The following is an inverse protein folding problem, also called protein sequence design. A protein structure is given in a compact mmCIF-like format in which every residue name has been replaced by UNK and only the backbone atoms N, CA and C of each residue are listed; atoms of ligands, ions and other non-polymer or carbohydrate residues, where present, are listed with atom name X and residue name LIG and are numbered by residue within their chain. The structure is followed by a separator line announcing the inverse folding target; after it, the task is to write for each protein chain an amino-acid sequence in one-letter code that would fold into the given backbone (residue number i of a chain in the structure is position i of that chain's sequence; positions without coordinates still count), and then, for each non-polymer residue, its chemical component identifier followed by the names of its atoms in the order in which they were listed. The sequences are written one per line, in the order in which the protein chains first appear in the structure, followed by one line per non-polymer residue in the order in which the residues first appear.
data_IF_633435862796
#
_entry.id   IF_633435862796
#
_cell.length_a   1.000
_cell.length_b   1.000
_cell.length_c   1.000
_cell.angle_alpha   90.00
_cell.angle_beta   90.00
_cell.angle_gamma   90.00
#
_symmetry.space_group_name_H-M   'P 1'
#
loop_
_entity.id
_entity.type
_entity.pdbx_description
1 polymer ?
#
# COMPACT_ATOMS: atom_id res chain seq x y z
N UNK A 1 -4.64 43.24 42.82
CA UNK A 1 -5.58 43.60 43.76
C UNK A 1 -5.89 42.79 44.11
N UNK A 2 -6.53 42.52 45.59
CA UNK A 2 -7.17 41.19 46.00
C UNK A 2 -8.50 41.26 45.87
N UNK A 3 -8.71 40.01 45.95
CA UNK A 3 -10.37 39.85 45.51
C UNK A 3 -11.28 39.95 46.81
N UNK A 4 -12.35 40.82 46.65
CA UNK A 4 -13.27 40.73 48.16
C UNK A 4 -14.06 39.79 48.69
N UNK A 5 -13.91 38.69 47.85
CA UNK A 5 -14.73 37.46 48.38
C UNK A 5 -13.83 36.03 48.64
N UNK A 6 -12.67 36.03 47.56
CA UNK A 6 -11.60 34.73 48.07
C UNK A 6 -10.60 35.14 48.34
N UNK A 7 -10.21 36.50 48.59
CA UNK A 7 -8.89 37.31 49.40
C UNK A 7 -7.78 36.87 48.33
N UNK A 8 -7.79 36.40 46.91
CA UNK A 8 -6.80 35.84 46.01
C UNK A 8 -6.03 37.06 45.84
N UNK A 9 -5.18 37.15 45.41
CA UNK A 9 -4.16 38.11 44.69
C UNK A 9 -4.31 38.22 43.23
N UNK A 10 -4.91 38.89 42.45
CA UNK A 10 -4.69 38.71 40.58
C UNK A 10 -3.70 38.98 40.04
N UNK A 11 -2.87 38.16 39.86
CA UNK A 11 -1.90 37.83 38.30
C UNK A 11 -2.06 38.99 38.02
N UNK A 12 -2.87 39.29 37.10
CA UNK A 12 -3.23 40.26 35.93
C UNK A 12 -4.21 41.61 36.39
N UNK A 13 -3.37 42.52 36.53
CA UNK A 13 -4.10 43.86 37.09
C UNK A 13 -5.35 44.52 35.92
N UNK A 14 -5.58 43.75 34.97
CA UNK A 14 -6.58 44.29 34.11
C UNK A 14 -7.82 43.21 33.91
N UNK A 15 -7.80 42.13 34.29
CA UNK A 15 -8.78 40.92 34.56
C UNK A 15 -10.28 42.07 35.44
N UNK A 16 -11.68 41.78 34.67
CA UNK A 16 -12.56 42.68 35.39
C UNK A 16 -13.32 41.08 36.22
N UNK A 17 -13.05 40.43 36.37
CA UNK A 17 -13.75 39.14 36.90
C UNK A 17 -12.53 38.31 37.88
N UNK A 18 -12.60 37.45 39.02
CA UNK A 18 -11.10 36.79 39.44
C UNK A 18 -11.40 35.19 38.93
N UNK A 19 -9.92 34.82 39.17
CA UNK A 19 -10.23 34.04 37.75
C UNK A 19 -10.57 32.79 38.51
N UNK A 20 -10.40 32.34 40.44
CA UNK A 20 -10.48 31.33 40.90
C UNK A 20 -12.37 31.38 40.83
N UNK A 21 -12.81 32.51 41.55
CA UNK A 21 -14.34 32.65 42.14
C UNK A 21 -15.30 33.04 41.21
N UNK A 22 -14.34 33.82 39.99
CA UNK A 22 -15.54 34.66 38.96
C UNK A 22 -16.27 35.76 39.66
N UNK A 23 -15.84 36.23 40.97
CA UNK A 23 -16.75 37.27 41.42
C UNK A 23 -15.78 38.73 40.78
N UNK A 24 -17.14 39.97 40.50
CA UNK A 24 -16.52 41.17 39.43
C UNK A 24 -15.49 42.09 40.75
N UNK A 25 -14.49 41.66 40.29
CA UNK A 25 -13.37 43.11 40.93
C UNK A 25 -13.50 44.20 40.54
N UNK A 26 -13.32 45.04 42.21
CA UNK A 26 -13.70 46.62 41.87
C UNK A 26 -12.90 47.25 40.90
N UNK A 27 -13.54 47.84 40.26
CA UNK A 27 -13.28 48.94 38.61
C UNK A 27 -12.27 49.71 39.23
N UNK A 28 -11.56 50.19 38.45
CA UNK A 28 -10.27 50.77 39.37
C UNK A 28 -10.47 52.08 39.05
N UNK A 29 -10.65 53.85 40.02
CA UNK A 29 -10.71 54.92 39.66
C UNK A 29 -9.62 55.35 38.58
N UNK A 30 -10.87 55.66 37.19
CA UNK A 30 -9.78 56.19 36.09
C UNK A 30 -8.94 57.36 36.12
N UNK A 31 -7.68 56.97 36.26
CA UNK A 31 -6.67 57.98 36.28
C UNK A 31 -6.01 57.90 35.01
N UNK A 32 -6.33 59.34 34.95
CA UNK A 32 -6.22 60.12 33.28
C UNK A 32 -5.12 59.30 31.83
N UNK A 33 -5.51 58.91 30.66
CA UNK A 33 -4.49 58.63 29.53
C UNK A 33 -3.91 58.59 29.33
N UNK A 34 -2.69 58.00 28.93
CA UNK A 34 -1.59 58.55 28.20
C UNK A 34 -1.83 57.69 26.50
N UNK A 35 -1.90 58.53 25.54
CA UNK A 35 -1.53 58.48 24.31
C UNK A 35 -1.28 57.05 23.76
N UNK A 36 -1.87 57.14 22.34
CA UNK A 36 -1.60 55.82 21.74
C UNK A 36 -0.01 55.58 20.89
N UNK A 37 0.43 54.56 20.48
CA UNK A 37 1.35 53.85 19.92
C UNK A 37 0.80 53.37 18.74
N UNK A 38 1.37 53.70 18.11
CA UNK A 38 1.64 53.33 16.58
C UNK A 38 1.11 52.13 15.87
N UNK A 39 0.35 51.42 14.91
CA UNK A 39 -0.14 50.36 13.96
C UNK A 39 1.36 50.54 13.11
N UNK A 40 1.79 49.05 13.01
CA UNK A 40 2.90 48.66 12.62
C UNK A 40 1.83 48.16 11.04
N UNK A 41 1.75 48.73 10.18
CA UNK A 41 1.20 48.61 8.95
C UNK A 41 2.44 47.25 8.23
N UNK A 42 2.00 46.32 7.46
CA UNK A 42 3.13 45.10 7.10
C UNK A 42 2.89 45.49 5.53
N UNK A 43 4.55 45.55 5.07
CA UNK A 43 4.23 46.23 3.53
C UNK A 43 3.91 44.92 2.74
N UNK A 44 2.70 44.77 2.13
CA UNK A 44 2.63 43.60 0.96
C UNK A 44 3.70 43.81 -0.22
N UNK A 45 4.90 42.69 -0.21
CA UNK A 45 5.73 42.81 -1.61
C UNK A 45 5.29 43.09 -2.88
N UNK A 46 5.74 43.44 -3.74
CA UNK A 46 5.01 43.56 -5.64
C UNK A 46 5.79 42.83 -5.93
N UNK A 47 4.97 41.88 -6.81
CA UNK A 47 5.12 40.93 -8.04
C UNK A 47 5.54 41.74 -9.45
N UNK A 48 6.89 41.52 -9.33
CA UNK A 48 8.12 41.34 -10.88
C UNK A 48 9.05 41.41 -10.55
N UNK A 49 9.90 40.03 -10.49
CA UNK A 49 11.59 39.97 -10.93
C UNK A 49 11.53 39.32 -12.79
N UNK A 50 12.60 40.18 -12.95
CA UNK A 50 12.53 39.30 -14.14
C UNK A 50 13.30 38.15 -14.57
N UNK A 51 13.18 37.10 -15.28
CA UNK A 51 13.65 35.61 -15.53
C UNK A 51 14.88 36.33 -16.47
N UNK A 52 16.11 36.77 -15.85
CA UNK A 52 17.20 37.18 -16.60
C UNK A 52 18.58 35.91 -15.68
N UNK A 53 17.95 35.03 -15.58
CA UNK A 53 18.84 33.87 -14.83
C UNK A 53 18.86 32.81 -15.79
N UNK A 54 18.17 32.66 -16.84
CA UNK A 54 18.13 31.37 -17.44
C UNK A 54 19.29 31.85 -19.23
N UNK A 55 19.07 32.83 -19.49
CA UNK A 55 19.97 33.26 -20.62
C UNK A 55 21.17 33.61 -20.24
N UNK A 56 21.91 33.58 -18.85
CA UNK A 56 23.27 33.45 -19.08
C UNK A 56 24.04 31.98 -18.93
N UNK A 57 23.40 30.86 -18.60
CA UNK A 57 24.12 29.73 -19.11
C UNK A 57 23.87 29.18 -20.40
N UNK A 58 22.94 29.45 -21.29
CA UNK A 58 22.61 29.46 -22.91
C UNK A 58 23.90 30.26 -23.26
N UNK A 59 24.27 31.06 -23.70
CA UNK A 59 25.77 31.84 -24.29
C UNK A 59 26.66 30.74 -23.85
N UNK A 60 27.46 30.19 -22.46
CA UNK A 60 28.49 29.55 -22.80
C UNK A 60 28.64 28.55 -23.10
N UNK A 61 27.60 27.66 -23.09
CA UNK A 61 27.40 26.45 -23.84
C UNK A 61 27.35 26.60 -25.30
N UNK A 62 26.75 27.67 -26.41
CA UNK A 62 27.34 27.77 -27.55
C UNK A 62 28.60 28.29 -28.09
N UNK A 63 29.38 28.35 -26.88
CA UNK A 63 30.74 29.35 -27.21
C UNK A 63 31.49 28.10 -26.86
N UNK A 64 31.02 26.92 -26.54
CA UNK A 64 32.15 25.65 -26.63
C UNK A 64 31.72 25.01 -27.80
N UNK A 65 30.26 24.95 -28.76
CA UNK A 65 30.35 23.93 -29.50
C UNK A 65 30.89 25.01 -30.92
N UNK A 66 31.62 26.45 -30.80
CA UNK A 66 31.56 26.61 -32.76
C UNK A 66 33.22 26.55 -32.91
N UNK A 67 34.11 26.11 -32.09
CA UNK A 67 35.41 25.98 -31.75
C UNK A 67 36.13 24.44 -33.09
N UNK A 68 35.72 24.13 -34.10
CA UNK A 68 36.14 23.43 -34.92
C UNK A 68 37.28 24.11 -35.24
N UNK A 69 38.33 23.46 -35.35
CA UNK A 69 39.44 23.83 -36.58
C UNK A 69 39.30 23.52 -37.59
N UNK A 70 39.63 23.90 -39.28
CA UNK A 70 39.78 23.58 -39.96
C UNK A 70 40.77 22.97 -40.63
N UNK A 71 40.53 22.26 -41.73
CA UNK A 71 41.72 20.92 -41.56
C UNK A 71 43.14 21.95 -41.99
N UNK A 72 44.29 21.01 -42.27
CA UNK A 72 45.35 21.29 -42.99
C UNK A 72 45.64 20.00 -43.53
N UNK A 73 45.92 19.70 -44.72
CA UNK A 73 46.54 18.33 -45.35
C UNK A 73 47.87 18.74 -45.12
N UNK A 74 48.75 17.50 -44.62
CA UNK A 74 50.47 18.00 -45.08
C UNK A 74 50.78 16.33 -44.93
N UNK A 75 51.22 15.56 -46.39
CA UNK A 75 52.11 14.35 -46.68
C UNK A 75 53.52 14.78 -45.49
N UNK A 76 54.04 13.56 -45.18
CA UNK A 76 55.04 13.08 -44.31
C UNK A 76 55.00 11.98 -43.12
N UNK A 77 55.41 10.75 -43.70
CA UNK A 77 55.68 9.65 -42.73
C UNK A 77 56.91 10.17 -41.80
N UNK A 78 56.08 9.85 -40.73
CA UNK A 78 56.74 9.66 -39.21
C UNK A 78 56.37 9.02 -37.87
N UNK A 79 56.84 7.78 -38.10
CA UNK A 79 56.62 7.00 -36.72
C UNK A 79 55.50 7.08 -36.04
N UNK A 80 54.53 5.20 -36.55
CA UNK A 80 53.66 4.91 -35.40
C UNK A 80 54.43 4.69 -34.06
N UNK A 81 54.34 5.24 -32.98
CA UNK A 81 54.26 5.04 -31.93
C UNK A 81 52.90 4.35 -31.78
N UNK A 82 52.97 3.46 -31.19
CA UNK A 82 51.33 2.52 -30.72
C UNK A 82 51.07 3.41 -29.50
N UNK A 83 49.83 3.52 -29.68
CA UNK A 83 48.65 4.20 -28.60
C UNK A 83 49.07 3.05 -27.62
N UNK A 84 48.88 2.52 -26.61
CA UNK A 84 48.29 1.40 -25.67
C UNK A 84 47.24 1.47 -26.50
N UNK A 85 46.42 0.22 -26.40
CA UNK A 85 45.12 0.05 -26.62
C UNK A 85 44.46 0.43 -25.90
N UNK A 86 43.68 1.75 -26.11
CA UNK A 86 42.49 1.70 -25.50
C UNK A 86 41.24 0.01 -26.03
N UNK A 87 41.62 -0.18 -24.90
CA UNK A 87 40.62 -1.65 -24.88
C UNK A 87 39.40 -0.57 -24.27
N UNK A 88 38.43 -0.57 -25.39
CA UNK A 88 37.38 -0.27 -25.58
C UNK A 88 36.59 -1.37 -24.58
N UNK A 89 37.25 -1.75 -23.22
CA UNK A 89 36.17 -2.92 -22.42
C UNK A 89 35.03 -2.70 -23.28
N UNK A 90 34.88 -4.22 -23.64
CA UNK A 90 33.43 -4.77 -24.60
C UNK A 90 32.50 -4.72 -23.59
N UNK A 91 31.72 -3.74 -23.04
CA UNK A 91 30.91 -3.84 -22.25
C UNK A 91 29.57 -4.39 -22.81
N UNK A 92 29.54 -5.55 -22.67
CA UNK A 92 28.48 -6.42 -23.11
C UNK A 92 27.44 -6.49 -22.56
N UNK A 93 26.44 -5.89 -21.95
CA UNK A 93 26.03 -5.39 -21.93
C UNK A 93 25.04 -5.13 -22.64
N UNK A 94 24.09 -5.80 -23.33
CA UNK A 94 22.79 -4.96 -24.47
C UNK A 94 21.68 -4.85 -23.59
N UNK A 95 21.71 -3.88 -22.55
CA UNK A 95 20.48 -3.67 -21.73
C UNK A 95 20.45 -1.79 -21.69
N UNK A 96 19.05 -1.62 -20.62
CA UNK A 96 19.19 -0.02 -21.02
C UNK A 96 20.46 0.56 -20.65
N UNK A 97 21.00 1.86 -21.15
CA UNK A 97 22.58 2.19 -20.15
C UNK A 97 21.86 2.70 -18.89
N UNK A 98 20.72 3.20 -18.42
CA UNK A 98 20.53 3.64 -16.69
C UNK A 98 20.71 2.11 -15.66
N UNK A 99 20.54 1.09 -16.46
CA UNK A 99 20.50 -0.03 -15.58
C UNK A 99 22.08 -0.81 -15.51
N UNK A 100 22.75 -0.61 -16.18
CA UNK A 100 24.22 -0.45 -16.54
C UNK A 100 24.75 -0.53 -15.24
N UNK A 101 24.66 0.87 -14.56
CA UNK A 101 25.38 0.88 -12.66
C UNK A 101 24.39 0.16 -12.06
N UNK A 102 23.81 -0.25 -12.16
CA UNK A 102 22.52 -1.48 -11.18
C UNK A 102 22.96 -2.02 -10.31
N UNK A 103 23.13 -2.89 -9.65
CA UNK A 103 23.72 -3.90 -9.19
C UNK A 103 22.52 -5.40 -9.84
N UNK A 104 22.97 -6.50 -10.62
CA UNK A 104 23.06 -7.55 -10.94
C UNK A 104 22.06 -6.95 -12.48
N UNK A 105 21.78 -5.26 -12.63
CA UNK A 105 21.43 -5.12 -14.24
C UNK A 105 20.21 -5.48 -14.06
N UNK A 106 19.13 -5.46 -12.97
CA UNK A 106 18.13 -5.90 -12.95
C UNK A 106 16.90 -4.58 -12.59
N UNK A 107 15.96 -3.75 -12.97
CA UNK A 107 14.90 -3.30 -12.87
C UNK A 107 14.08 -3.77 -11.43
N UNK A 108 14.46 -5.22 -11.32
CA UNK A 108 13.63 -5.11 -9.78
C UNK A 108 14.63 -5.17 -8.23
N UNK A 109 15.82 -5.01 -8.40
CA UNK A 109 16.57 -4.37 -7.65
C UNK A 109 16.12 -2.91 -7.16
N UNK A 110 16.22 -2.15 -8.52
CA UNK A 110 15.79 -0.74 -8.24
C UNK A 110 14.21 -0.67 -7.67
N UNK A 111 13.35 -1.50 -8.34
CA UNK A 111 12.35 -0.66 -7.75
C UNK A 111 12.14 -1.75 -5.82
N UNK A 112 13.12 -2.40 -5.61
CA UNK A 112 13.10 -3.27 -3.89
C UNK A 112 13.95 -1.73 -3.68
N UNK A 113 14.83 -1.37 -3.75
CA UNK A 113 15.48 -0.03 -3.47
C UNK A 113 14.22 1.50 -2.95
N UNK A 114 13.58 1.32 -4.42
CA UNK A 114 12.50 2.55 -3.91
C UNK A 114 11.52 2.15 -2.94
N UNK A 115 10.91 0.70 -3.05
CA UNK A 115 9.60 0.27 -1.95
C UNK A 115 10.87 0.53 -0.52
N UNK A 116 12.12 0.20 -0.19
CA UNK A 116 12.81 0.25 0.77
C UNK A 116 13.08 1.76 1.49
N UNK A 117 12.92 2.36 0.56
CA UNK A 117 13.45 3.90 0.85
C UNK A 117 11.60 4.62 1.00
N UNK A 118 10.84 3.92 0.15
CA UNK A 118 9.38 4.12 0.93
C UNK A 118 9.06 3.56 2.89
N UNK A 119 9.60 2.33 2.90
CA UNK A 119 9.67 2.12 4.05
C UNK A 119 10.13 2.68 4.94
N UNK A 120 11.54 3.64 5.17
CA UNK A 120 11.94 4.46 5.76
C UNK A 120 11.45 6.03 5.75
N UNK A 121 10.69 5.80 4.97
CA UNK A 121 9.55 7.15 4.79
C UNK A 121 8.83 6.77 5.86
N UNK A 122 8.06 5.91 5.89
CA UNK A 122 6.90 5.61 6.64
C UNK A 122 7.30 5.20 8.09
N UNK A 123 8.42 5.70 8.81
CA UNK A 123 8.67 5.89 9.76
C UNK A 123 8.17 6.94 10.19
N UNK A 124 8.33 8.00 9.58
CA UNK A 124 8.06 9.62 9.99
C UNK A 124 6.80 9.53 10.00
N UNK A 125 5.98 9.68 11.27
CA UNK A 125 4.51 10.09 11.37
C UNK A 125 3.32 10.41 11.09
N UNK A 126 4.20 11.47 9.16
CA UNK A 126 3.38 12.44 8.41
C UNK A 126 3.09 11.45 7.62
N UNK A 127 3.54 10.19 7.30
CA UNK A 127 3.34 8.69 6.38
C UNK A 127 2.45 8.04 6.93
N UNK A 128 2.00 7.10 5.76
CA UNK A 128 0.79 5.88 6.32
C UNK A 128 1.99 4.65 6.24
N UNK A 129 1.68 3.78 7.32
CA UNK A 129 2.28 2.74 7.88
C UNK A 129 1.54 1.84 6.59
N UNK A 130 2.17 0.44 6.12
CA UNK A 130 2.05 -0.93 5.57
C UNK A 130 2.22 -1.53 6.96
N UNK A 131 2.30 -0.95 8.21
CA UNK A 131 2.17 -2.03 9.52
C UNK A 131 3.63 -2.96 9.48
N UNK A 132 3.69 -3.86 10.83
CA UNK A 132 4.98 -4.09 11.41
C UNK A 132 5.03 -5.91 10.26
N UNK A 133 3.88 -6.34 10.33
CA UNK A 133 3.79 -7.51 9.49
C UNK A 133 4.17 -7.12 7.92
N UNK A 134 3.45 -6.05 7.47
CA UNK A 134 4.07 -5.93 6.13
C UNK A 134 5.36 -5.30 5.81
N UNK A 135 6.24 -4.27 6.34
CA UNK A 135 7.05 -3.81 6.40
C UNK A 135 8.02 -5.09 6.89
N UNK A 136 8.39 -6.40 7.39
CA UNK A 136 8.35 -7.18 7.88
C UNK A 136 8.91 -8.54 6.42
N UNK A 137 7.56 -8.52 5.89
CA UNK A 137 7.52 -9.31 4.76
C UNK A 137 7.98 -8.14 3.56
N UNK A 138 7.97 -7.68 3.52
CA UNK A 138 8.37 -6.51 2.39
C UNK A 138 10.19 -6.57 2.54
N UNK A 139 10.96 -6.63 3.67
CA UNK A 139 12.10 -6.44 4.23
C UNK A 139 12.69 -7.81 3.25
N UNK A 140 11.97 -9.26 3.66
CA UNK A 140 12.34 -10.40 3.84
C UNK A 140 12.25 -10.91 2.03
N UNK A 141 11.06 -10.20 1.85
CA UNK A 141 10.59 -10.66 -0.18
C UNK A 141 11.81 -9.40 -0.58
N UNK A 142 11.73 -8.20 -0.06
CA UNK A 142 13.35 -7.89 -1.23
C UNK A 142 14.49 -8.06 -1.19
N UNK A 143 14.92 -8.53 0.43
CA UNK A 143 16.35 -9.54 0.20
C UNK A 143 16.36 -10.84 -0.59
N UNK A 144 15.23 -11.65 -0.62
CA UNK A 144 15.33 -12.92 -1.41
C UNK A 144 15.24 -12.67 -2.84
N UNK A 145 14.71 -11.36 -3.72
CA UNK A 145 14.69 -10.88 -5.08
C UNK A 145 16.06 -10.64 -4.86
N UNK A 146 16.49 -9.62 -4.34
CA UNK A 146 18.10 -9.21 -4.34
C UNK A 146 19.02 -9.97 -4.37
N UNK A 147 19.03 -10.76 -3.69
CA UNK A 147 19.38 -12.28 -3.74
C UNK A 147 19.76 -12.77 -4.33
N UNK A 148 18.83 -13.14 -5.35
CA UNK A 148 18.33 -14.12 -6.48
C UNK A 148 19.02 -12.97 -7.44
N UNK A 149 18.68 -11.53 -7.76
CA UNK A 149 19.50 -11.27 -8.89
C UNK A 149 20.47 -10.67 -8.72
N UNK A 150 21.20 -11.04 -7.78
CA UNK A 150 22.73 -10.93 -7.85
C UNK A 150 23.57 -11.47 -8.31
N UNK A 151 22.47 -13.03 -7.61
CA UNK A 151 23.08 -14.37 -8.03
C UNK A 151 22.99 -14.90 -9.79
N UNK A 152 21.98 -14.30 -9.88
CA UNK A 152 21.58 -14.39 -11.84
C UNK A 152 22.62 -13.94 -12.37
N UNK A 153 23.08 -12.73 -12.18
CA UNK A 153 24.09 -11.79 -12.57
C UNK A 153 25.46 -12.39 -12.77
N UNK A 154 25.72 -13.35 -11.65
CA UNK A 154 26.97 -13.70 -11.25
C UNK A 154 28.28 -12.88 -10.33
N UNK A 155 27.20 -11.52 -9.65
CA UNK A 155 27.78 -10.97 -8.93
C UNK A 155 27.57 -11.55 -7.11
N UNK A 156 26.70 -12.32 -7.20
CA UNK A 156 26.35 -12.75 -5.92
C UNK A 156 27.98 -12.64 -4.77
N UNK A 157 27.12 -11.04 -3.82
CA UNK A 157 28.22 -10.89 -2.28
C UNK A 157 28.22 -12.21 -1.57
N UNK A 158 29.26 -12.64 -0.84
CA UNK A 158 28.75 -13.39 0.09
C UNK A 158 27.96 -13.86 0.96
N UNK A 159 27.20 -12.60 1.28
CA UNK A 159 25.98 -12.69 1.93
C UNK A 159 24.51 -13.80 1.23
N UNK A 160 24.82 -13.68 -0.05
CA UNK A 160 23.79 -13.82 -1.39
C UNK A 160 24.06 -16.09 -0.86
N UNK A 161 24.94 -16.17 -0.52
CA UNK A 161 25.23 -17.67 0.28
C UNK A 161 24.69 -18.20 0.81
N UNK A 162 24.56 -17.29 2.31
CA UNK A 162 23.57 -17.44 3.00
C UNK A 162 22.08 -17.52 3.12
N UNK A 163 21.27 -16.96 1.77
CA UNK A 163 19.97 -17.22 1.64
C UNK A 163 19.71 -18.41 1.16
N UNK A 164 18.65 -19.04 1.89
CA UNK A 164 18.31 -20.25 1.46
C UNK A 164 17.61 -20.62 -0.02
N UNK A 165 18.22 -21.67 -0.67
CA UNK A 165 18.00 -21.81 -2.08
C UNK A 165 16.26 -21.85 -2.06
N UNK A 166 15.28 -22.06 -1.22
CA UNK A 166 13.89 -22.01 -0.80
C UNK A 166 13.73 -21.16 -1.32
N UNK A 167 14.36 -19.76 -0.69
CA UNK A 167 13.58 -18.32 -1.24
C UNK A 167 14.13 -17.70 -2.31
N UNK A 168 14.80 -18.83 -3.36
CA UNK A 168 15.59 -18.47 -4.28
C UNK A 168 14.58 -18.98 -5.61
N UNK A 169 13.49 -19.67 -5.32
CA UNK A 169 12.54 -20.88 -6.15
C UNK A 169 12.11 -19.64 -6.80
N UNK A 170 10.98 -19.91 -8.14
CA UNK A 170 10.51 -18.91 -8.95
C UNK A 170 9.32 -18.57 -8.20
N UNK A 171 8.60 -19.09 -7.20
CA UNK A 171 7.90 -18.77 -6.65
C UNK A 171 7.73 -17.46 -5.65
N UNK A 172 8.49 -17.11 -5.08
CA UNK A 172 9.07 -16.28 -4.00
C UNK A 172 9.08 -14.61 -4.76
N UNK A 173 9.39 -14.34 -5.18
CA UNK A 173 9.46 -13.11 -6.49
C UNK A 173 7.96 -13.16 -6.80
N UNK A 174 7.44 -14.05 -6.91
CA UNK A 174 5.92 -14.08 -7.33
C UNK A 174 5.01 -13.62 -7.03
N UNK A 175 5.21 -14.49 -5.68
CA UNK A 175 4.26 -13.94 -4.33
C UNK A 175 4.91 -12.60 -3.69
N UNK A 176 6.02 -12.30 -4.04
CA UNK A 176 7.11 -11.12 -3.30
C UNK A 176 5.67 -9.77 -3.89
N UNK A 177 6.28 -9.93 -5.35
CA UNK A 177 5.22 -9.18 -6.64
C UNK A 177 3.82 -8.90 -6.01
N UNK A 178 2.50 -9.67 -6.00
CA UNK A 178 1.38 -9.91 -5.36
C UNK A 178 1.47 -8.99 -3.87
N UNK A 179 2.17 -9.46 -3.19
CA UNK A 179 3.00 -8.91 -1.65
C UNK A 179 2.89 -7.52 -1.96
N UNK A 180 3.22 -6.72 -2.63
CA UNK A 180 3.90 -5.49 -2.71
C UNK A 180 2.77 -4.69 -3.97
N UNK A 181 1.91 -5.67 -4.56
CA UNK A 181 0.93 -4.94 -5.27
C UNK A 181 -0.54 -4.69 -4.20
N UNK A 182 -0.56 -6.10 -3.35
CA UNK A 182 -1.90 -5.68 -2.23
C UNK A 182 -1.53 -4.87 -1.18
N UNK A 183 -0.22 -4.98 -0.63
CA UNK A 183 0.14 -3.63 0.34
C UNK A 183 -0.32 -2.45 0.00
N UNK A 184 0.22 -1.97 -1.78
CA UNK A 184 -0.35 -1.23 -2.25
C UNK A 184 -1.77 -0.57 -2.06
N UNK A 185 -2.57 -1.42 -1.94
CA UNK A 185 -4.47 -1.24 -1.44
C UNK A 185 -4.30 -0.85 -0.45
N UNK A 186 -3.67 -1.18 0.57
CA UNK A 186 -3.59 -0.37 1.71
C UNK A 186 -3.14 0.83 1.97
N UNK A 187 -2.49 1.48 1.11
CA UNK A 187 -2.00 2.80 0.84
C UNK A 187 -2.85 3.68 -0.07
N UNK A 188 -3.97 2.94 -0.23
CA UNK A 188 -5.20 4.19 -1.05
C UNK A 188 -5.39 5.61 -0.48
N UNK A 189 -4.73 6.15 -0.86
CA UNK A 189 -4.85 7.69 0.11
C UNK A 189 -4.21 8.55 -1.47
N UNK A 190 -4.36 10.09 -0.64
CA UNK A 190 -3.90 11.09 -1.42
C UNK A 190 -2.49 11.86 -0.86
N UNK A 191 -1.51 11.00 -1.16
CA UNK A 191 -0.10 10.88 -0.49
C UNK A 191 1.00 10.34 -1.41
N UNK A 192 2.15 11.39 -1.13
CA UNK A 192 3.37 10.98 -2.52
C UNK A 192 3.86 9.70 -2.13
N UNK A 193 3.84 9.04 -1.16
CA UNK A 193 4.01 7.61 -0.80
C UNK A 193 3.48 6.41 -1.40
N UNK A 194 2.46 6.68 -1.56
CA UNK A 194 1.82 5.64 -2.85
C UNK A 194 2.40 5.84 -4.13
N UNK A 195 2.11 6.62 -4.82
CA UNK A 195 2.79 7.47 -6.15
C UNK A 195 4.36 6.29 -6.25
N UNK A 196 5.28 6.61 -4.99
CA UNK A 196 7.13 6.06 -5.52
C UNK A 196 6.56 4.67 -4.93
N UNK A 197 5.62 3.92 -3.96
CA UNK A 197 5.21 2.67 -3.95
C UNK A 197 4.68 1.73 -5.19
N UNK A 198 4.36 2.26 -5.99
CA UNK A 198 3.42 1.88 -7.41
C UNK A 198 4.22 1.61 -8.25
N UNK A 199 5.92 2.63 -8.31
CA UNK A 199 6.28 2.83 -9.38
C UNK A 199 7.54 1.69 -8.51
N UNK A 200 7.51 1.59 -7.44
CA UNK A 200 8.47 0.79 -7.15
C UNK A 200 8.14 -0.82 -7.28
N UNK A 201 6.90 -1.23 -6.98
CA UNK A 201 6.03 -2.28 -7.36
C UNK A 201 6.12 -2.53 -8.94
N UNK A 202 5.31 -1.95 -9.74
CA UNK A 202 5.64 -1.56 -11.12
C UNK A 202 6.74 -2.05 -11.80
N UNK A 203 7.97 -1.36 -11.31
CA UNK A 203 9.01 -2.08 -11.66
C UNK A 203 9.60 -3.27 -10.98
N UNK A 204 9.15 -3.47 -10.03
CA UNK A 204 9.72 -5.02 -9.82
C UNK A 204 8.69 -6.05 -10.50
N UNK A 205 7.19 -5.14 -10.94
CA UNK A 205 6.07 -6.31 -11.55
C UNK A 205 6.50 -6.68 -12.83
N UNK A 206 6.77 -5.49 -13.53
CA UNK A 206 7.19 -5.62 -14.78
C UNK A 206 8.17 -6.50 -15.46
N UNK A 207 9.32 -6.75 -14.07
CA UNK A 207 10.46 -7.19 -14.65
C UNK A 207 10.40 -8.80 -14.23
N UNK A 208 9.94 -8.73 -12.81
CA UNK A 208 9.40 -10.50 -12.65
C UNK A 208 8.35 -11.13 -13.05
N UNK A 209 7.38 -10.35 -13.90
CA UNK A 209 6.49 -10.82 -14.75
C UNK A 209 6.97 -11.05 -16.34
N UNK A 210 7.90 -10.74 -16.82
CA UNK A 210 9.05 -11.39 -18.05
C UNK A 210 9.80 -12.48 -17.34
N UNK A 211 10.72 -12.47 -16.23
CA UNK A 211 11.58 -13.41 -15.83
C UNK A 211 11.18 -14.32 -15.53
N UNK A 212 9.69 -14.69 -14.78
CA UNK A 212 9.48 -15.32 -13.51
C UNK A 212 8.22 -15.76 -13.59
N UNK A 213 7.48 -15.32 -14.78
CA UNK A 213 5.63 -15.48 -14.57
C UNK A 213 5.64 -15.86 -16.28
N UNK A 214 6.31 -15.01 -17.35
CA UNK A 214 6.12 -15.65 -18.84
C UNK A 214 7.24 -16.59 -19.25
N UNK A 215 8.60 -16.38 -18.15
CA UNK A 215 9.75 -17.36 -18.22
C UNK A 215 9.63 -18.64 -18.65
N UNK A 216 10.35 -19.79 -19.27
CA UNK A 216 10.01 -20.45 -19.94
C UNK A 216 10.10 -21.73 -18.60
N UNK A 217 10.71 -21.56 -17.46
CA UNK A 217 10.22 -22.10 -16.11
C UNK A 217 9.13 -21.61 -15.28
N UNK A 218 8.17 -20.50 -15.81
CA UNK A 218 7.07 -19.04 -15.50
C UNK A 218 6.08 -20.19 -14.52
N UNK A 219 6.10 -19.67 -13.80
CA UNK A 219 4.92 -19.85 -12.33
C UNK A 219 3.53 -19.67 -13.28
N UNK A 220 3.31 -18.14 -14.27
CA UNK A 220 1.87 -18.35 -15.12
C UNK A 220 1.37 -19.34 -15.72
N UNK A 221 2.25 -20.38 -15.62
CA UNK A 221 1.41 -21.34 -16.57
C UNK A 221 0.45 -22.20 -15.38
N UNK A 222 0.91 -22.48 -14.40
CA UNK A 222 0.08 -22.48 -13.03
C UNK A 222 -1.12 -21.92 -12.84
N UNK A 223 -1.20 -20.89 -13.78
CA UNK A 223 -2.30 -20.03 -13.10
C UNK A 223 -3.34 -19.35 -14.36
N UNK A 224 -4.60 -19.94 -14.18
CA UNK A 224 -6.04 -19.82 -14.78
C UNK A 224 -6.66 -18.58 -14.32
N UNK A 225 -6.22 -17.39 -14.72
CA UNK A 225 -7.06 -16.17 -14.13
C UNK A 225 -8.78 -16.24 -14.52
N UNK A 226 -9.21 -16.81 -15.59
CA UNK A 226 -10.36 -16.62 -16.63
C UNK A 226 -10.96 -17.72 -15.65
N UNK A 227 -10.61 -18.54 -15.14
CA UNK A 227 -11.26 -19.59 -14.40
C UNK A 227 -11.46 -19.10 -12.97
N UNK A 228 -11.36 -17.71 -12.54
CA UNK A 228 -11.66 -17.26 -11.68
C UNK A 228 -13.39 -16.15 -12.08
N UNK A 229 -13.55 -16.14 -13.45
CA UNK A 229 -14.99 -16.25 -13.99
C UNK A 229 -16.42 -17.28 -13.86
N UNK A 230 -15.80 -18.13 -13.30
CA UNK A 230 -16.93 -19.30 -13.16
C UNK A 230 -17.08 -19.33 -11.83
N UNK A 231 -18.58 -19.79 -11.69
CA UNK A 231 -19.06 -20.27 -10.58
C UNK A 231 -18.25 -21.83 -10.20
N UNK A 232 -17.78 -21.71 -8.75
CA UNK A 232 -18.30 -20.87 -7.37
C UNK A 232 -16.69 -20.20 -6.92
N UNK A 233 -16.00 -19.90 -7.42
CA UNK A 233 -14.94 -18.66 -7.93
C UNK A 233 -15.63 -17.64 -8.16
N UNK A 234 -16.24 -17.21 -9.09
CA UNK A 234 -16.72 -15.62 -9.36
C UNK A 234 -17.20 -15.04 -7.77
N UNK A 235 -17.65 -16.05 -7.03
CA UNK A 235 -18.16 -15.43 -5.69
C UNK A 235 -17.03 -15.45 -4.42
N UNK A 236 -16.34 -16.31 -4.42
CA UNK A 236 -14.96 -16.06 -3.79
C UNK A 236 -13.96 -14.42 -4.12
N UNK A 237 -14.20 -14.27 -5.75
CA UNK A 237 -13.68 -12.82 -5.97
C UNK A 237 -14.62 -11.71 -5.87
N UNK A 238 -15.89 -11.78 -5.66
CA UNK A 238 -16.83 -10.69 -5.36
C UNK A 238 -16.59 -10.48 -3.55
N UNK A 239 -16.62 -12.01 -3.11
CA UNK A 239 -16.77 -11.24 -1.36
C UNK A 239 -15.14 -11.27 -1.03
N UNK A 240 -14.06 -11.52 -1.66
CA UNK A 240 -12.85 -10.80 -1.21
C UNK A 240 -12.67 -9.33 -1.93
N UNK A 241 -13.42 -9.14 -2.68
CA UNK A 241 -13.50 -7.74 -2.88
C UNK A 241 -14.76 -6.98 -2.13
N UNK A 242 -15.45 -7.12 -1.77
CA UNK A 242 -16.29 -7.02 -0.77
C UNK A 242 -15.72 -6.70 1.03
N UNK A 243 -14.92 -7.90 1.13
CA UNK A 243 -13.97 -7.43 2.46
C UNK A 243 -13.03 -6.65 2.44
N UNK A 244 -12.43 -6.11 1.25
CA UNK A 244 -11.36 -5.16 0.99
C UNK A 244 -11.84 -3.56 0.95
N UNK A 245 -13.03 -3.80 0.13
CA UNK A 245 -13.83 -2.79 0.18
C UNK A 245 -14.24 -1.99 1.66
N UNK A 246 -14.58 -2.90 2.19
CA UNK A 246 -15.31 -3.07 4.05
C UNK A 246 -14.08 -2.54 4.62
N UNK A 247 -12.93 -2.57 4.34
CA UNK A 247 -11.73 -2.10 4.99
C UNK A 247 -11.91 -0.68 5.25
N UNK A 248 -11.80 0.11 4.21
CA UNK A 248 -12.11 1.34 4.34
C UNK A 248 -13.28 1.93 4.90
N UNK A 249 -14.49 1.30 5.03
CA UNK A 249 -15.60 1.53 5.82
C UNK A 249 -14.86 1.95 7.26
N UNK A 250 -16.29 2.30 7.84
CA UNK A 250 -15.72 3.04 9.10
C UNK A 250 -16.36 1.23 10.18
N UNK A 251 -15.16 1.34 11.17
CA UNK A 251 -15.28 0.21 11.93
C UNK A 251 -15.62 0.41 13.32
N UNK A 252 -15.05 1.56 13.72
CA UNK A 252 -15.38 2.16 14.92
C UNK A 252 -15.25 3.69 14.50
N UNK A 253 -14.85 4.38 15.92
CA UNK A 253 -15.01 5.71 16.38
C UNK A 253 -13.97 5.49 17.45
N UNK A 254 -13.39 6.88 17.77
CA UNK A 254 -12.23 7.31 18.37
C UNK A 254 -12.30 8.41 18.87
N UNK A 255 -11.36 8.49 20.08
CA UNK A 255 -10.63 10.43 19.94
C UNK A 255 -9.53 10.50 19.12
N UNK A 256 -9.16 11.92 18.77
CA UNK A 256 -8.10 12.38 17.94
C UNK A 256 -7.08 11.70 18.31
N UNK A 257 -6.70 11.54 20.19
CA UNK A 257 -5.70 11.12 20.66
C UNK A 257 -5.23 9.68 20.47
N UNK A 258 -6.51 9.22 19.78
CA UNK A 258 -6.01 7.53 19.49
C UNK A 258 -7.08 6.42 20.94
N UNK A 259 -6.92 7.35 21.84
CA UNK A 259 -8.06 6.94 23.14
C UNK A 259 -9.31 6.41 22.46
N UNK A 260 -9.52 5.39 23.34
CA UNK A 260 -10.82 4.84 23.12
C UNK A 260 -12.14 5.24 23.51
N UNK A 261 -13.15 5.95 22.36
CA UNK A 261 -14.29 6.53 23.01
C UNK A 261 -14.29 5.97 24.41
N UNK A 262 -14.90 6.31 25.69
CA UNK A 262 -15.60 6.15 26.37
C UNK A 262 -17.08 5.33 26.30
N UNK A 263 -17.34 4.04 26.01
CA UNK A 263 -18.85 3.76 25.91
C UNK A 263 -19.17 3.85 27.18
N UNK A 264 -19.95 4.66 27.04
CA UNK A 264 -21.66 4.94 27.85
C UNK A 264 -20.82 5.23 29.54
N UNK A 265 -19.78 5.65 29.58
CA UNK A 265 -19.34 6.58 31.18
C UNK A 265 -20.80 6.90 31.85
N UNK A 266 -21.17 6.15 33.20
CA UNK A 266 -21.79 6.68 33.51
C UNK A 266 -22.01 8.09 33.68
N UNK A 267 -22.93 8.67 33.47
CA UNK A 267 -22.95 10.12 33.84
C UNK A 267 -22.87 10.13 35.27
N UNK A 268 -21.61 11.04 35.83
CA UNK A 268 -20.92 11.69 36.94
C UNK A 268 -22.28 12.64 37.37
N UNK A 269 -23.34 11.86 37.96
CA UNK A 269 -24.02 12.76 38.30
C UNK A 269 -25.72 11.82 38.37
N UNK A 270 -25.87 10.68 37.64
CA UNK A 270 -27.06 9.62 38.32
C UNK A 270 -26.66 8.97 39.48
N UNK A 271 -26.73 9.49 40.39
CA UNK A 271 -27.50 9.30 41.79
C UNK A 271 -28.54 8.33 41.64
N UNK A 272 -28.28 6.72 41.80
CA UNK A 272 -29.37 6.14 41.82
C UNK A 272 -30.46 6.21 43.04
N UNK A 273 -31.61 7.59 42.30
CA UNK A 273 -32.43 7.62 43.57
C UNK A 273 -33.03 9.55 43.43
N UNK A 274 -32.30 10.33 42.34
CA UNK A 274 -32.78 11.30 41.59
C UNK A 274 -34.05 10.99 41.17
N UNK A 275 -35.45 12.04 41.96
CA UNK A 275 -36.44 12.28 41.24
C UNK A 275 -36.24 12.87 39.98
N UNK A 276 -37.57 12.11 38.98
CA UNK A 276 -37.87 12.13 37.25
C UNK A 276 -38.01 13.91 36.65
N UNK A 277 -38.39 14.90 38.59
CA UNK A 277 -38.35 15.89 37.61
C UNK A 277 -37.01 17.16 37.92
N UNK A 278 -35.46 16.11 37.97
CA UNK A 278 -34.10 16.78 37.86
C UNK A 278 -33.76 16.41 36.97
N UNK A 279 -34.27 15.98 35.78
CA UNK A 279 -33.46 15.94 34.43
C UNK A 279 -32.29 16.79 34.00
N UNK A 280 -31.42 16.88 34.90
CA UNK A 280 -30.23 17.98 34.16
C UNK A 280 -29.81 17.51 32.80
N UNK A 281 -30.93 18.34 31.66
CA UNK A 281 -30.50 18.65 30.44
C UNK A 281 -28.82 18.62 30.27
N UNK A 282 -28.36 17.76 30.16
CA UNK A 282 -26.51 17.89 30.23
C UNK A 282 -26.41 18.96 29.46
N UNK A 283 -26.34 20.06 30.16
CA UNK A 283 -25.53 21.44 29.85
C UNK A 283 -24.19 20.87 29.30
N UNK A 284 -23.88 20.45 28.20
CA UNK A 284 -22.88 20.72 27.84
C UNK A 284 -22.08 21.70 28.07
N UNK A 285 -20.83 21.54 28.85
CA UNK A 285 -20.10 22.34 29.27
C UNK A 285 -19.69 23.22 28.07
N UNK A 286 -19.23 24.53 27.78
CA UNK A 286 -18.65 25.42 26.74
C UNK A 286 -17.21 24.41 26.40
N UNK A 287 -16.47 23.78 27.65
CA UNK A 287 -15.47 22.58 27.75
C UNK A 287 -15.48 21.17 26.10
N UNK A 288 -16.87 21.04 26.37
CA UNK A 288 -17.46 20.20 25.83
C UNK A 288 -18.10 19.95 24.39
N UNK A 289 -18.10 21.71 24.11
CA UNK A 289 -18.35 21.90 22.58
C UNK A 289 -17.96 20.97 21.68
N UNK A 290 -18.28 20.60 21.00
CA UNK A 290 -17.15 20.12 20.03
C UNK A 290 -16.69 20.68 18.90
N UNK A 291 -16.75 22.56 19.44
CA UNK A 291 -16.55 23.47 18.14
C UNK A 291 -14.68 23.68 19.02
N UNK A 292 -15.11 23.37 20.20
CA UNK A 292 -13.50 23.76 20.91
C UNK A 292 -12.70 22.67 21.71
N UNK A 293 -12.88 21.31 21.43
CA UNK A 293 -12.31 20.12 21.56
C UNK A 293 -11.35 19.97 20.40
N UNK A 294 -10.55 20.53 20.38
CA UNK A 294 -9.37 20.05 19.29
C UNK A 294 -9.14 18.51 19.07
N UNK A 295 -9.67 17.88 20.12
CA UNK A 295 -9.77 15.98 19.87
C UNK A 295 -11.13 15.90 19.52
N UNK A 296 -11.47 15.83 18.33
CA UNK A 296 -13.16 15.57 17.69
C UNK A 296 -12.96 13.79 17.74
N UNK A 297 -14.44 13.06 17.62
CA UNK A 297 -14.55 11.91 17.42
C UNK A 297 -14.02 11.70 15.92
N UNK A 298 -13.05 10.60 15.71
CA UNK A 298 -12.79 10.48 14.50
C UNK A 298 -13.45 9.39 13.99
N UNK A 299 -13.70 8.47 12.89
CA UNK A 299 -13.71 7.14 12.15
C UNK A 299 -12.52 6.58 12.09
N UNK A 300 -12.52 5.53 12.49
CA UNK A 300 -11.88 4.44 12.29
C UNK A 300 -11.95 3.40 11.26
N UNK A 301 -11.03 3.29 10.37
CA UNK A 301 -11.31 2.70 9.12
C UNK A 301 -10.59 1.14 9.56
N UNK A 302 -11.26 0.21 8.65
CA UNK A 302 -10.88 -1.19 9.09
C UNK A 302 -9.33 -1.17 9.27
N UNK A 303 -8.69 -0.07 7.63
CA UNK A 303 -7.35 -0.61 7.51
C UNK A 303 -6.19 0.28 8.67
N UNK A 304 -7.25 0.76 9.84
CA UNK A 304 -6.28 1.08 10.73
C UNK A 304 -5.92 0.09 11.89
N UNK A 305 -7.07 -0.78 12.07
CA UNK A 305 -6.87 -1.98 12.84
C UNK A 305 -5.65 -2.39 12.64
N UNK A 306 -4.76 -3.05 14.06
CA UNK A 306 -3.87 -3.83 14.20
C UNK A 306 -3.98 -4.75 13.39
N UNK A 307 -2.87 -5.42 12.81
CA UNK A 307 -2.72 -6.55 11.73
C UNK A 307 -3.89 -6.96 10.42
N UNK A 308 -4.34 -5.95 9.94
CA UNK A 308 -5.34 -5.43 9.10
C UNK A 308 -4.83 -5.77 7.75
N UNK A 309 -3.21 -6.05 7.85
CA UNK A 309 -2.64 -7.02 6.56
C UNK A 309 -2.89 -8.40 6.44
N UNK A 310 -3.38 -8.95 7.48
CA UNK A 310 -3.48 -10.42 7.83
C UNK A 310 -5.32 -11.14 7.20
N UNK A 311 -5.80 -10.32 7.27
CA UNK A 311 -7.18 -10.45 6.82
C UNK A 311 -7.27 -10.30 4.99
N UNK A 312 -6.65 -9.15 4.58
CA UNK A 312 -6.17 -8.91 3.81
C UNK A 312 -5.39 -10.18 2.86
N UNK A 313 -3.84 -10.34 3.52
CA UNK A 313 -3.18 -11.35 2.87
C UNK A 313 -4.07 -12.92 2.59
N UNK A 314 -4.70 -13.26 3.97
CA UNK A 314 -5.40 -14.33 4.06
C UNK A 314 -6.24 -14.41 2.55
N UNK A 315 -6.81 -13.30 2.47
CA UNK A 315 -8.09 -13.17 1.31
C UNK A 315 -7.40 -13.46 0.12
N UNK A 316 -6.54 -12.70 -0.39
CA UNK A 316 -6.03 -12.84 -1.51
C UNK A 316 -5.12 -14.17 -1.92
N UNK A 317 -4.47 -14.81 -1.03
CA UNK A 317 -4.31 -16.55 -0.66
C UNK A 317 -5.36 -17.35 -1.17
N UNK A 318 -6.61 -16.75 -0.98
CA UNK A 318 -7.58 -17.39 -1.57
C UNK A 318 -7.82 -17.26 -2.90
N UNK A 319 -7.34 -16.02 -3.29
CA UNK A 319 -7.53 -16.33 -4.90
C UNK A 319 -6.79 -16.56 -5.37
N UNK A 320 -5.17 -16.31 -5.40
CA UNK A 320 -4.15 -17.17 -5.70
C UNK A 320 -4.47 -18.70 -6.08
N UNK A 321 -5.13 -19.11 -4.76
CA UNK A 321 -5.15 -20.56 -4.71
C UNK A 321 -6.39 -21.12 -5.69
N UNK A 322 -7.52 -20.41 -5.98
CA UNK A 322 -8.98 -20.37 -6.85
C UNK A 322 -8.18 -20.39 -7.92
N UNK A 323 -7.12 -19.45 -8.56
CA UNK A 323 -6.76 -19.07 -9.57
C UNK A 323 -5.55 -20.09 -10.36
N UNK A 324 -4.95 -21.32 -9.59
CA UNK A 324 -4.51 -21.97 -9.62
C UNK A 324 -5.19 -23.33 -10.80
N UNK A 325 -4.20 -24.08 -11.86
CA UNK A 325 -5.06 -25.11 -12.63
C UNK A 325 -5.32 -25.99 -11.56
N UNK A 326 -6.29 -26.99 -11.54
CA UNK A 326 -6.77 -28.06 -11.24
C UNK A 326 -5.07 -29.49 -11.46
N UNK A 327 -4.76 -29.02 -12.48
CA UNK A 327 -3.56 -30.34 -12.75
C UNK A 327 -2.51 -29.95 -11.88
N UNK A 328 -2.16 -28.54 -11.23
CA UNK A 328 -1.11 -28.45 -10.26
C UNK A 328 -0.78 -29.19 -9.42
N UNK A 329 0.17 -29.70 -8.67
CA UNK A 329 0.23 -30.95 -7.61
C UNK A 329 0.21 -30.05 -6.52
N UNK A 330 -0.57 -30.29 -5.26
CA UNK A 330 -1.00 -29.86 -4.67
C UNK A 330 -0.74 -30.43 -3.35
N UNK A 331 0.23 -29.73 -2.05
CA UNK A 331 0.02 -30.94 -0.77
C UNK A 331 -1.01 -31.09 -0.36
N UNK A 332 -1.61 -32.14 0.47
CA UNK A 332 -3.26 -32.80 1.14
C UNK A 332 -3.57 -31.91 1.60
N UNK A 333 -2.22 -30.87 2.57
CA UNK A 333 -3.27 -29.95 3.35
C UNK A 333 -3.28 -28.55 2.87
N UNK A 334 -3.26 -28.32 1.51
CA UNK A 334 -3.68 -26.89 0.66
C UNK A 334 -5.18 -26.97 0.59
N UNK A 335 -5.72 -27.84 0.45
CA UNK A 335 -7.21 -28.21 0.54
C UNK A 335 -7.97 -27.24 1.80
N UNK A 336 -6.93 -27.17 2.84
CA UNK A 336 -7.63 -26.61 4.20
C UNK A 336 -7.08 -25.14 3.94
N UNK A 337 -6.27 -24.52 3.45
CA UNK A 337 -5.74 -23.14 3.44
C UNK A 337 -7.13 -22.19 3.35
N UNK A 338 -7.95 -22.64 2.18
CA UNK A 338 -9.27 -21.31 2.40
C UNK A 338 -9.84 -21.36 3.65
N UNK A 339 -10.02 -22.28 4.13
CA UNK A 339 -10.64 -22.47 5.44
C UNK A 339 -9.82 -22.22 6.50
N UNK A 340 -8.41 -22.06 6.59
CA UNK A 340 -7.48 -21.51 7.74
C UNK A 340 -7.53 -19.98 7.49
N UNK A 341 -7.77 -19.46 6.35
CA UNK A 341 -7.74 -17.68 5.95
C UNK A 341 -8.87 -17.46 6.10
N UNK A 342 -10.27 -17.85 6.17
CA UNK A 342 -11.74 -17.41 6.33
C UNK A 342 -11.73 -17.48 8.28
N UNK A 343 -11.14 -18.92 8.63
CA UNK A 343 -11.03 -18.53 9.94
C UNK A 343 -10.16 -17.63 10.61
N UNK A 344 -9.30 -17.70 10.37
CA UNK A 344 -8.14 -15.78 10.97
C UNK A 344 -8.60 -14.99 10.71
N UNK A 345 -9.43 -14.53 9.51
CA UNK A 345 -9.72 -13.42 9.18
C UNK A 345 -11.09 -12.99 9.69
N UNK A 346 -12.23 -14.49 10.54
CA UNK A 346 -13.31 -14.28 11.13
C UNK A 346 -12.67 -13.76 12.66
N UNK A 347 -11.65 -14.10 13.19
CA UNK A 347 -11.29 -14.12 14.20
C UNK A 347 -10.60 -12.79 14.34
N UNK A 348 -10.21 -12.42 12.82
CA UNK A 348 -9.79 -10.71 13.17
C UNK A 348 -10.57 -9.86 13.37
N UNK A 349 -11.67 -9.99 12.38
CA UNK A 349 -12.93 -9.52 12.73
C UNK A 349 -13.70 -9.41 13.62
N UNK A 350 -14.47 -10.44 14.65
CA UNK A 350 -14.71 -10.54 15.79
C UNK A 350 -14.03 -10.16 16.99
N UNK A 351 -12.49 -9.34 16.90
CA UNK A 351 -11.63 -9.05 17.63
C UNK A 351 -12.39 -7.49 17.81
N UNK A 352 -12.80 -6.80 16.05
CA UNK A 352 -12.51 -5.98 16.23
C UNK A 352 -14.12 -5.15 15.88
N UNK A 353 -15.18 -6.20 16.43
CA UNK A 353 -16.22 -6.07 15.79
C UNK A 353 -16.92 -4.48 16.95
N UNK A 354 -17.52 -3.70 16.58
CA UNK A 354 -18.65 -2.73 16.59
C UNK A 354 -19.63 -2.73 15.95
N UNK A 355 -20.59 -2.24 16.42
CA UNK A 355 -21.88 -1.84 15.96
C UNK A 355 -22.00 -0.51 14.76
N UNK A 356 -20.97 -1.09 13.99
CA UNK A 356 -20.65 -0.01 12.31
C UNK A 356 -20.66 -0.76 11.24
N UNK A 357 -20.86 0.02 10.15
CA UNK A 357 -21.42 -0.61 8.66
C UNK A 357 -20.08 -1.81 8.34
N UNK A 358 -18.84 -1.25 8.87
CA UNK A 358 -17.82 -2.18 8.21
C UNK A 358 -17.44 -3.50 8.02
N UNK A 359 -17.73 -3.94 9.87
CA UNK A 359 -17.69 -5.29 10.57
C UNK A 359 -18.80 -5.99 9.95
N UNK A 360 -20.24 -5.48 9.67
CA UNK A 360 -21.54 -6.05 8.64
C UNK A 360 -20.89 -6.35 7.22
N UNK A 361 -20.58 -5.54 6.52
CA UNK A 361 -20.10 -5.72 5.22
C UNK A 361 -19.44 -6.58 5.20
N UNK A 362 -17.80 -6.60 6.07
CA UNK A 362 -16.68 -7.40 5.90
C UNK A 362 -17.05 -8.87 6.06
N UNK A 363 -17.68 -9.19 7.07
CA UNK A 363 -18.80 -10.51 7.72
C UNK A 363 -19.37 -11.01 6.63
N UNK A 364 -20.54 -10.28 5.74
CA UNK A 364 -21.26 -10.49 4.47
C UNK A 364 -20.16 -10.91 3.22
N UNK A 365 -19.37 -10.56 3.03
CA UNK A 365 -18.18 -11.24 1.85
C UNK A 365 -17.18 -12.42 2.29
N UNK A 366 -17.06 -12.27 4.10
CA UNK A 366 -16.25 -13.30 4.18
C UNK A 366 -17.34 -14.52 3.98
N UNK A 367 -18.79 -14.34 4.61
CA UNK A 367 -19.86 -15.37 3.87
C UNK A 367 -19.55 -15.91 3.06
N UNK A 368 -19.39 -15.21 1.39
CA UNK A 368 -19.13 -15.27 0.32
C UNK A 368 -17.82 -16.38 -0.15
N UNK A 369 -16.93 -15.87 0.97
CA UNK A 369 -15.41 -16.68 0.47
C UNK A 369 -15.21 -18.38 1.24
N UNK A 370 -16.21 -18.03 2.85
CA UNK A 370 -16.82 -19.60 3.51
C UNK A 370 -17.22 -20.35 2.77
N UNK A 371 -18.50 -19.96 2.08
CA UNK A 371 -18.92 -20.83 1.59
C UNK A 371 -17.95 -21.25 0.10
N UNK A 372 -17.05 -21.01 -0.65
CA UNK A 372 -15.87 -21.40 -1.42
C UNK A 372 -14.96 -22.07 -0.69
N UNK A 373 -14.65 -21.90 0.44
CA UNK A 373 -13.65 -22.51 1.23
C UNK A 373 -13.97 -23.79 1.55
N UNK A 374 -15.48 -23.67 2.03
CA UNK A 374 -15.99 -24.96 2.77
C UNK A 374 -16.22 -25.91 1.32
N UNK A 375 -16.96 -25.48 0.33
CA UNK A 375 -17.01 -26.49 -0.84
C UNK A 375 -15.68 -26.93 -1.77
N UNK A 376 -14.72 -26.25 -1.74
CA UNK A 376 -13.28 -26.73 -2.01
C UNK A 376 -13.18 -27.93 -0.77
N UNK A 377 -12.83 -27.23 0.42
CA UNK A 377 -12.36 -28.10 1.56
C UNK A 377 -12.95 -29.94 1.48
N UNK A 378 -14.49 -29.40 0.63
CA UNK A 378 -15.27 -30.85 0.98
C UNK A 378 -15.05 -31.80 -0.51
N UNK A 379 -13.64 -31.33 -1.08
CA UNK A 379 -14.14 -31.77 -2.39
C UNK A 379 -15.35 -32.02 -3.53
N UNK A 380 -16.39 -31.12 -3.24
CA UNK A 380 -16.99 -31.17 -3.81
C UNK A 380 -17.27 -30.40 -5.57
N UNK A 381 -15.92 -29.98 -5.47
CA UNK A 381 -15.59 -29.32 -6.97
C UNK A 381 -16.21 -30.83 -8.19
N UNK A 382 -16.90 -29.79 -9.37
CA UNK A 382 -18.03 -30.86 -9.60
C UNK A 382 -17.27 -31.80 -10.72
N UNK A 383 -18.33 -33.16 -10.67
CA UNK A 383 -17.80 -34.07 -11.97
C UNK A 383 -18.21 -33.54 -13.03
N UNK A 384 -17.99 -32.14 -13.35
CA UNK A 384 -17.79 -31.98 -14.79
C UNK A 384 -17.25 -31.05 -16.14
N UNK A 385 -16.07 -31.41 -15.77
CA UNK A 385 -15.33 -31.67 -16.40
C UNK A 385 -14.26 -32.90 -17.16
N UNK A 386 -14.88 -34.21 -16.93
CA UNK A 386 -15.02 -35.15 -17.57
C UNK A 386 -16.51 -34.66 -18.34
N UNK A 387 -15.94 -34.05 -19.78
CA UNK A 387 -17.09 -34.07 -20.89
C UNK A 387 -16.94 -35.42 -21.15
N UNK A 388 -17.66 -36.38 -21.50
CA UNK A 388 -17.00 -37.91 -22.40
C UNK A 388 -16.26 -37.17 -23.05
N UNK A 389 -14.80 -38.23 -23.27
CA UNK A 389 -13.98 -37.63 -24.55
C UNK A 389 -15.07 -37.19 -25.32
N UNK A 390 -14.59 -35.62 -26.15
CA UNK A 390 -15.63 -36.05 -27.39
C UNK A 390 -14.51 -36.93 -28.24
N UNK A 391 -15.43 -37.85 -28.60
CA UNK A 391 -14.83 -38.69 -29.59
C UNK A 391 -14.35 -37.82 -30.83
N UNK A 392 -13.50 -37.81 -30.60
CA UNK A 392 -12.14 -37.73 -31.69
C UNK A 392 -13.11 -37.56 -32.91
N UNK A 393 -13.79 -36.77 -33.63
CA UNK A 393 -14.26 -36.74 -34.84
C UNK A 393 -13.45 -37.41 -35.54
N UNK A 394 -14.09 -38.64 -35.78
CA UNK A 394 -13.33 -39.65 -36.52
C UNK A 394 -12.77 -39.07 -38.12
N UNK A 395 -11.49 -39.04 -38.36
CA UNK A 395 -11.13 -38.20 -39.39
C UNK A 395 -12.24 -38.47 -40.66
N UNK A 396 -13.21 -37.38 -40.64
CA UNK A 396 -14.31 -38.05 -41.68
C UNK A 396 -13.51 -38.89 -43.08
N UNK A 397 -14.20 -40.30 -42.89
CA UNK A 397 -13.45 -41.66 -43.48
C UNK A 397 -14.45 -41.34 -44.88
N UNK A 398 -14.08 -40.39 -45.80
CA UNK A 398 -14.72 -40.70 -47.17
C UNK A 398 -15.47 -42.09 -47.63
N UNK A 399 -14.57 -43.10 -47.42
CA UNK A 399 -14.70 -44.27 -47.58
C UNK A 399 -16.14 -45.18 -47.64
N UNK A 400 -16.09 -44.22 -45.97
CA UNK A 400 -17.26 -44.75 -45.00
C UNK A 400 -18.97 -44.93 -46.23
N UNK A 401 -19.08 -43.65 -47.05
CA UNK A 401 -19.80 -43.27 -47.78
C UNK A 401 -20.06 -44.14 -49.00
N UNK A 402 -19.07 -44.47 -49.55
CA UNK A 402 -18.61 -45.05 -50.81
C UNK A 402 -19.24 -46.49 -50.83
N UNK A 403 -19.32 -47.20 -49.63
CA UNK A 403 -19.41 -48.44 -49.18
C UNK A 403 -20.97 -49.09 -49.18
N UNK A 404 -21.88 -48.17 -49.05
CA UNK A 404 -23.55 -47.84 -48.45
C UNK A 404 -24.29 -47.88 -49.73
N UNK A 405 -23.81 -47.47 -51.05
CA UNK A 405 -24.09 -47.20 -52.30
C UNK A 405 -24.25 -48.05 -53.27
N UNK A 406 -23.74 -49.54 -52.73
CA UNK A 406 -23.22 -50.19 -54.19
C UNK A 406 -24.22 -50.99 -53.92
N UNK A 407 -24.77 -51.19 -53.65
CA UNK A 407 -26.36 -52.38 -53.38
C UNK A 407 -27.44 -52.41 -53.65
N UNK A 408 -27.68 -51.20 -54.27
CA UNK A 408 -29.39 -51.21 -54.94
C UNK A 408 -29.40 -51.26 -56.05
N UNK A 409 -29.19 -51.80 -57.35
CA UNK A 409 -30.08 -51.96 -58.52
C UNK A 409 -29.13 -51.97 -59.58
#
# INVERSE_FOLDING_TARGET
MQCPECGESAADVRLTYCENCGAKMPARPASAAPRGGARSTRPSRPMTEPAYASELMDEEEEARQGRAPPGRVTTGHAAKKPAPPVVEEDDSYAGPRWLKEVPGHSQSVVGVGVVTFCLVLSILPFFPNVGVLGTLLTLVGGVAVVARELRRSGEAPGWVDHVPSVLLRPEVPAAYTLLLLALAVGLLGFNLLLLLWVAGALLVAVDQYKQVIEGPDGVGRHFEVRSLLGFPRVLALAGVAVCLIALFLPWGTMMADGSPVPDHGSVPGSVRGAPPELRVIPSNRPSDDSLYQTGGVVRRSGWDLPLSELPELALLAVLVLAALRPETERPAFARWVPVGAVSVSLLWALVGVRLAVGPFAFLFGLGAVGFYAVRHALDREEPGSQLPPEEEEEPYDPDQDLETERDTG
#
